data_IF_365422596122
#
_entry.id   IF_365422596122
#
_cell.length_a   1.000
_cell.length_b   1.000
_cell.length_c   1.000
_cell.angle_alpha   90.00
_cell.angle_beta   90.00
_cell.angle_gamma   90.00
#
_symmetry.space_group_name_H-M   'P 1'
#
loop_
_entity.id
_entity.type
_entity.pdbx_description
1 polymer ?
#
# COMPACT_ATOMS: atom_id res chain seq x y z
N UNK A 1 -30.73 12.23 21.56
CA UNK A 1 -30.15 11.92 22.61
C UNK A 1 -28.97 12.29 22.76
N UNK A 2 -29.29 13.70 23.54
CA UNK A 2 -28.16 14.49 24.07
C UNK A 2 -28.15 14.94 24.97
N UNK A 3 -27.51 14.73 25.98
CA UNK A 3 -27.14 15.26 27.14
C UNK A 3 -27.01 14.56 28.47
N UNK A 4 -25.22 14.50 27.95
CA UNK A 4 -24.30 14.40 29.44
C UNK A 4 -22.76 14.99 29.44
N UNK A 5 -23.34 16.42 29.48
CA UNK A 5 -22.22 17.26 29.38
C UNK A 5 -21.86 17.15 31.02
N UNK A 6 -21.34 16.74 31.37
CA UNK A 6 -20.31 16.40 32.73
C UNK A 6 -19.23 18.19 31.93
N UNK A 7 -19.71 18.71 32.72
CA UNK A 7 -18.24 20.16 32.36
C UNK A 7 -16.73 19.51 33.09
N UNK A 8 -15.75 19.12 32.50
CA UNK A 8 -14.58 18.49 32.65
C UNK A 8 -13.86 20.01 32.53
N UNK A 9 -13.57 20.19 33.93
CA UNK A 9 -12.44 21.62 33.89
C UNK A 9 -11.31 21.65 33.17
N UNK A 10 -11.26 22.48 32.27
CA UNK A 10 -11.07 22.57 31.14
C UNK A 10 -9.35 23.08 31.22
N UNK A 11 -8.69 22.72 32.53
CA UNK A 11 -7.26 23.48 32.93
C UNK A 11 -6.10 22.59 33.60
N UNK A 12 -6.46 20.87 32.58
CA UNK A 12 -6.14 20.12 32.60
C UNK A 12 -5.49 19.91 31.51
N UNK A 13 -4.11 20.25 30.62
CA UNK A 13 -3.87 19.99 29.18
C UNK A 13 -3.65 18.77 28.94
N UNK A 14 -4.11 17.65 29.73
CA UNK A 14 -4.11 15.87 29.92
C UNK A 14 -5.46 15.50 29.59
N UNK A 15 -6.53 16.53 29.37
CA UNK A 15 -7.93 15.96 29.03
C UNK A 15 -7.75 15.62 27.76
N UNK A 16 -7.30 16.58 26.62
CA UNK A 16 -7.30 15.91 25.32
C UNK A 16 -6.70 14.79 25.36
N UNK A 17 -5.56 14.00 25.89
CA UNK A 17 -4.94 12.95 25.99
C UNK A 17 -6.03 11.66 26.34
N UNK A 18 -6.42 11.97 27.74
CA UNK A 18 -7.66 11.08 28.15
C UNK A 18 -8.85 10.67 27.34
N UNK A 19 -8.97 11.65 26.57
CA UNK A 19 -10.35 11.35 25.45
C UNK A 19 -9.57 10.91 23.65
N UNK A 20 -8.11 10.97 23.94
CA UNK A 20 -7.91 9.92 23.06
C UNK A 20 -7.50 8.42 23.68
N UNK A 21 -7.43 8.38 24.96
CA UNK A 21 -7.54 7.04 24.98
C UNK A 21 -8.71 6.18 25.11
N UNK A 22 -9.80 7.03 25.48
CA UNK A 22 -11.39 6.41 25.03
C UNK A 22 -11.97 6.00 23.74
N UNK A 23 -11.57 7.13 22.73
CA UNK A 23 -11.59 7.34 21.17
C UNK A 23 -10.28 7.43 20.41
N UNK A 24 -9.96 6.43 20.09
CA UNK A 24 -8.92 6.47 18.94
C UNK A 24 -9.63 6.73 17.42
N UNK A 25 -8.14 7.72 16.91
CA UNK A 25 -8.19 8.31 15.58
C UNK A 25 -9.35 7.11 14.81
N UNK A 26 -8.83 5.41 14.87
CA UNK A 26 -9.86 4.57 13.94
C UNK A 26 -11.29 4.18 14.66
N UNK A 27 -11.32 4.37 15.66
CA UNK A 27 -12.95 4.56 16.28
C UNK A 27 -13.29 5.85 15.72
N UNK A 28 -12.96 6.73 15.71
CA UNK A 28 -13.54 8.32 15.18
C UNK A 28 -13.94 7.94 13.46
N UNK A 29 -12.97 7.56 13.04
CA UNK A 29 -12.85 7.46 11.35
C UNK A 29 -13.98 6.07 11.03
N UNK A 30 -14.08 5.03 11.93
CA UNK A 30 -15.37 3.87 11.61
C UNK A 30 -16.86 4.41 12.48
N UNK A 31 -16.39 5.58 13.33
CA UNK A 31 -17.68 6.13 13.41
C UNK A 31 -18.55 6.76 12.21
N UNK A 32 -17.89 7.73 11.75
CA UNK A 32 -17.77 8.47 10.48
C UNK A 32 -18.60 7.83 9.21
N UNK A 33 -17.45 6.40 9.25
CA UNK A 33 -17.49 5.79 8.02
C UNK A 33 -19.33 4.86 8.39
N UNK A 34 -19.57 4.70 9.62
CA UNK A 34 -21.31 4.28 9.49
C UNK A 34 -22.47 4.91 9.53
N UNK A 35 -21.65 6.58 9.84
CA UNK A 35 -22.72 7.66 9.51
C UNK A 35 -22.65 7.51 7.56
N UNK A 36 -21.61 7.52 7.07
CA UNK A 36 -21.71 8.37 6.28
C UNK A 36 -21.59 6.94 4.87
N UNK A 37 -21.33 5.56 4.86
CA UNK A 37 -20.93 4.93 3.95
C UNK A 37 -22.43 3.86 4.11
N UNK A 38 -22.67 4.17 3.40
CA UNK A 38 -24.09 2.78 2.55
C UNK A 38 -24.36 2.18 2.84
N UNK A 39 -24.36 1.67 4.28
CA UNK A 39 -24.82 0.48 5.06
C UNK A 39 -26.62 0.87 4.86
N UNK A 40 -27.40 0.18 3.80
CA UNK A 40 -28.47 0.38 3.86
C UNK A 40 -29.30 -0.82 4.47
N UNK A 41 -29.92 -0.70 5.42
CA UNK A 41 -30.84 -2.11 5.98
C UNK A 41 -32.04 -2.28 5.03
N UNK A 42 -32.07 -3.60 4.54
CA UNK A 42 -33.26 -3.83 3.48
C UNK A 42 -34.00 -4.81 4.22
N UNK A 43 -34.74 -4.24 4.94
CA UNK A 43 -35.54 -5.07 5.73
C UNK A 43 -34.56 -5.97 7.32
N UNK A 44 -34.40 -7.44 7.46
CA UNK A 44 -33.56 -7.58 8.61
C UNK A 44 -32.24 -8.20 7.88
N UNK A 45 -31.83 -7.83 6.78
CA UNK A 45 -30.57 -7.89 5.99
C UNK A 45 -29.98 -6.39 5.86
N UNK A 46 -28.58 -6.71 6.47
CA UNK A 46 -27.81 -5.66 6.31
C UNK A 46 -27.23 -6.07 4.91
N UNK A 47 -27.44 -4.77 4.08
CA UNK A 47 -26.68 -4.80 2.72
C UNK A 47 -25.36 -3.98 2.87
N UNK A 48 -24.34 -4.18 2.74
CA UNK A 48 -23.37 -3.43 2.11
C UNK A 48 -22.78 -3.47 1.08
N UNK A 49 -23.04 -2.02 0.80
CA UNK A 49 -22.41 -1.77 -0.84
C UNK A 49 -21.36 -1.70 -0.92
N UNK A 50 -19.94 -2.52 -0.68
CA UNK A 50 -19.14 -2.81 -0.57
C UNK A 50 -18.54 -4.12 0.35
N UNK A 51 -18.10 -5.13 -0.68
CA UNK A 51 -17.53 -6.28 0.50
C UNK A 51 -15.81 -5.88 0.43
N UNK A 52 -15.33 -5.90 1.29
CA UNK A 52 -13.42 -5.92 1.42
C UNK A 52 -12.87 -6.85 0.32
N UNK A 53 -12.14 -6.45 -0.15
CA UNK A 53 -11.42 -7.17 -1.19
C UNK A 53 -10.89 -7.95 -0.20
N UNK A 54 -10.72 -9.66 -0.90
CA UNK A 54 -9.95 -10.91 0.21
C UNK A 54 -8.19 -9.97 0.31
N UNK A 55 -7.42 -9.09 -0.27
CA UNK A 55 -6.57 -8.58 0.19
C UNK A 55 -6.89 -7.44 1.24
N UNK A 56 -7.86 -6.83 1.00
CA UNK A 56 -8.17 -5.59 2.69
C UNK A 56 -8.34 -6.43 3.82
N UNK A 57 -9.22 -7.51 3.66
CA UNK A 57 -9.70 -8.30 5.16
C UNK A 57 -8.55 -9.08 5.15
N UNK A 58 -7.46 -9.61 4.18
CA UNK A 58 -6.24 -9.94 5.14
C UNK A 58 -5.44 -9.13 5.69
N UNK A 59 -5.29 -7.99 5.23
CA UNK A 59 -4.27 -6.65 5.93
C UNK A 59 -5.12 -6.25 6.90
N UNK A 60 -6.49 -5.89 7.49
CA UNK A 60 -7.46 -5.89 8.53
C UNK A 60 -7.16 -7.06 9.73
N UNK A 61 -7.25 -8.11 9.39
CA UNK A 61 -6.63 -9.30 10.15
C UNK A 61 -5.62 -9.54 10.44
N UNK A 62 -4.37 -8.96 10.12
CA UNK A 62 -2.94 -9.50 10.01
C UNK A 62 -2.57 -8.37 11.09
N UNK A 63 -1.97 -9.47 12.07
CA UNK A 63 -1.53 -9.12 13.48
C UNK A 63 0.08 -8.67 13.70
N UNK A 64 0.07 -7.47 12.89
CA UNK A 64 1.06 -6.49 12.23
C UNK A 64 1.27 -5.05 12.58
N UNK A 65 2.11 -5.15 13.88
CA UNK A 65 2.42 -3.11 13.49
C UNK A 65 3.64 -2.56 12.45
N UNK A 66 3.46 -3.43 11.62
CA UNK A 66 4.06 -3.07 10.42
C UNK A 66 3.07 -2.26 9.10
N UNK A 67 3.58 -1.05 8.90
CA UNK A 67 2.93 -0.52 7.53
C UNK A 67 2.91 -0.77 6.24
N UNK A 68 2.03 -1.12 5.76
CA UNK A 68 1.80 -1.36 4.44
C UNK A 68 1.92 -0.43 3.72
N UNK A 69 2.96 0.10 2.97
CA UNK A 69 2.57 1.24 1.55
C UNK A 69 2.47 0.65 0.31
N UNK A 70 1.67 0.86 -0.51
CA UNK A 70 0.89 0.21 -1.84
C UNK A 70 1.11 1.57 -2.74
N UNK A 71 2.29 1.33 -3.50
CA UNK A 71 2.60 2.58 -4.59
C UNK A 71 1.96 1.37 -6.06
N UNK A 72 0.76 2.01 -6.33
CA UNK A 72 0.15 1.95 -8.10
C UNK A 72 0.30 2.59 -8.97
N UNK A 73 1.90 2.33 -9.70
CA UNK A 73 2.39 2.99 -10.82
C UNK A 73 1.04 3.27 -11.94
N UNK A 74 0.66 4.14 -11.90
CA UNK A 74 -0.59 4.28 -13.17
C UNK A 74 0.52 4.66 -14.46
N UNK A 75 0.29 3.92 -15.71
CA UNK A 75 0.99 4.56 -16.93
C UNK A 75 1.82 3.70 -17.45
N UNK A 76 3.09 4.37 -18.08
CA UNK A 76 3.93 3.21 -19.24
C UNK A 76 5.30 2.72 -17.98
N UNK A 77 4.90 2.42 -16.94
CA UNK A 77 5.40 1.75 -15.89
C UNK A 77 5.42 0.35 -16.13
N UNK A 78 5.90 -0.25 -17.10
CA UNK A 78 5.39 -1.61 -17.25
C UNK A 78 6.86 -2.86 -16.57
N UNK A 79 6.51 -3.92 -16.21
CA UNK A 79 7.28 -4.83 -15.41
C UNK A 79 8.79 -5.23 -16.51
N UNK A 80 8.54 -4.48 -17.84
CA UNK A 80 9.85 -5.24 -18.47
C UNK A 80 11.31 -4.13 -18.88
N UNK A 81 10.49 -2.72 -18.17
CA UNK A 81 11.27 -1.82 -18.23
C UNK A 81 12.11 -1.64 -16.33
N UNK A 82 11.50 -2.18 -15.68
CA UNK A 82 11.49 -2.10 -14.27
C UNK A 82 12.59 -3.53 -14.06
N UNK A 83 12.42 -4.76 -14.49
CA UNK A 83 12.60 -6.21 -14.03
C UNK A 83 13.50 -6.49 -16.15
N UNK A 84 14.25 -6.46 -15.84
CA UNK A 84 14.62 -6.67 -17.14
C UNK A 84 15.58 -8.20 -17.09
N UNK A 85 14.69 -9.02 -18.47
CA UNK A 85 15.34 -10.58 -18.64
C UNK A 85 16.52 -10.23 -19.86
N UNK A 86 17.53 -10.72 -18.77
CA UNK A 86 18.89 -10.75 -19.17
C UNK A 86 18.98 -12.12 -20.56
N UNK A 87 18.56 -13.15 -19.90
CA UNK A 87 18.49 -14.28 -20.68
C UNK A 87 18.32 -14.37 -22.04
N UNK A 88 16.90 -13.18 -21.90
CA UNK A 88 15.90 -13.16 -23.08
C UNK A 88 16.61 -11.95 -23.88
N UNK A 89 17.36 -11.45 -23.43
CA UNK A 89 17.43 -9.73 -24.04
C UNK A 89 17.23 -9.52 -25.21
N UNK A 90 17.71 -10.31 -26.46
CA UNK A 90 18.00 -9.87 -27.95
C UNK A 90 16.08 -10.12 -28.12
N UNK A 91 15.04 -11.12 -27.31
CA UNK A 91 13.62 -11.06 -27.80
C UNK A 91 12.94 -9.60 -27.05
N UNK A 92 13.89 -9.35 -25.88
CA UNK A 92 13.22 -8.34 -25.56
C UNK A 92 13.62 -7.28 -25.96
N UNK A 93 14.69 -6.75 -26.50
CA UNK A 93 15.09 -5.39 -27.47
C UNK A 93 14.22 -5.41 -28.53
N UNK A 94 14.12 -6.92 -29.51
CA UNK A 94 13.64 -7.04 -30.65
C UNK A 94 12.06 -6.44 -30.74
N UNK A 95 11.36 -7.25 -29.29
CA UNK A 95 9.49 -6.74 -28.85
C UNK A 95 9.63 -5.29 -28.62
N UNK A 96 10.76 -4.31 -27.94
CA UNK A 96 10.95 -3.44 -27.59
C UNK A 96 11.62 -2.59 -28.20
N UNK A 97 11.68 -1.99 -30.15
CA UNK A 97 12.43 -1.75 -30.36
C UNK A 97 12.90 -0.11 -30.11
N UNK A 98 11.39 0.62 -29.99
CA UNK A 98 11.60 1.96 -29.35
C UNK A 98 12.11 2.13 -27.84
N UNK A 99 11.57 1.54 -26.80
CA UNK A 99 11.66 1.48 -25.64
C UNK A 99 12.35 0.21 -24.54
N UNK A 100 13.47 -0.33 -25.40
CA UNK A 100 14.17 -0.53 -24.67
C UNK A 100 14.96 -0.55 -24.21
N UNK A 101 15.52 -0.90 -22.72
CA UNK A 101 16.44 -0.27 -22.10
C UNK A 101 18.39 -0.87 -22.81
N UNK A 102 19.21 -0.23 -23.17
CA UNK A 102 20.75 -0.92 -23.66
C UNK A 102 20.76 -1.71 -22.78
N UNK A 103 21.98 -2.71 -22.76
CA UNK A 103 22.78 -3.47 -21.97
C UNK A 103 23.54 -3.23 -21.03
N UNK A 104 24.48 -1.83 -22.02
CA UNK A 104 25.25 -0.98 -20.89
C UNK A 104 24.38 -0.11 -19.69
N UNK A 105 22.91 -0.11 -19.37
CA UNK A 105 22.53 0.68 -18.61
C UNK A 105 21.44 -0.16 -18.21
N UNK A 106 22.10 -1.43 -17.79
CA UNK A 106 21.44 -2.54 -16.96
C UNK A 106 22.77 -2.72 -16.05
N UNK A 107 21.96 -3.19 -14.85
CA UNK A 107 22.56 -3.43 -13.97
C UNK A 107 21.62 -4.63 -13.25
N UNK A 108 23.08 -5.80 -13.32
CA UNK A 108 22.87 -7.38 -12.90
C UNK A 108 21.84 -7.29 -11.46
N UNK A 109 21.26 -7.98 -11.55
CA UNK A 109 20.50 -8.53 -10.17
C UNK A 109 20.85 -9.57 -9.95
N UNK A 110 21.05 -10.87 -11.04
CA UNK A 110 21.30 -12.22 -10.95
C UNK A 110 21.41 -12.54 -12.33
N UNK A 111 21.98 -13.47 -12.65
CA UNK A 111 22.12 -13.73 -14.02
C UNK A 111 21.16 -14.01 -14.92
N UNK A 112 19.76 -14.05 -14.75
CA UNK A 112 18.73 -13.99 -15.45
C UNK A 112 18.39 -12.28 -15.28
N UNK A 113 18.43 -11.52 -14.27
CA UNK A 113 17.29 -10.33 -14.14
C UNK A 113 18.31 -9.57 -14.03
N UNK A 114 17.73 -8.29 -14.37
CA UNK A 114 18.53 -7.02 -14.33
C UNK A 114 17.63 -5.64 -13.98
N UNK A 115 17.77 -4.43 -13.50
CA UNK A 115 17.06 -3.35 -13.15
C UNK A 115 18.10 -2.13 -14.47
N UNK A 116 17.21 -1.35 -14.37
CA UNK A 116 17.92 0.08 -15.37
C UNK A 116 19.15 0.79 -14.14
N UNK A 117 20.11 1.17 -15.29
CA UNK A 117 21.07 1.76 -14.12
C UNK A 117 20.53 3.16 -13.14
N UNK A 118 19.34 3.67 -13.49
CA UNK A 118 19.13 4.95 -12.85
C UNK A 118 18.17 3.89 -11.52
N UNK A 119 18.18 3.07 -11.40
CA UNK A 119 17.44 2.60 -9.86
C UNK A 119 18.91 1.78 -9.64
N UNK A 120 20.03 2.17 -9.28
CA UNK A 120 21.06 1.61 -8.71
C UNK A 120 21.03 2.06 -7.24
N UNK A 121 20.24 2.74 -6.38
CA UNK A 121 19.85 2.79 -5.13
C UNK A 121 19.13 1.61 -4.49
N UNK A 122 18.85 0.46 -5.46
CA UNK A 122 17.99 -0.12 -5.19
C UNK A 122 18.98 -2.12 -5.26
N UNK A 123 20.70 -1.60 -5.64
CA UNK A 123 21.66 -2.88 -5.66
C UNK A 123 22.37 -3.14 -4.29
N UNK A 124 21.97 -2.29 -3.57
CA UNK A 124 22.24 -2.43 -2.07
C UNK A 124 21.32 -3.05 -1.64
N UNK A 125 20.11 -2.67 -1.24
CA UNK A 125 18.62 -3.06 -0.69
C UNK A 125 18.51 -4.83 -1.47
N UNK A 126 19.18 -4.86 -2.75
CA UNK A 126 18.87 -6.47 -3.08
C UNK A 126 20.25 -6.97 -2.52
N UNK A 127 21.24 -7.26 -2.40
CA UNK A 127 22.53 -7.69 -2.11
C UNK A 127 21.98 -8.13 -0.32
N UNK A 128 21.41 -6.77 0.18
CA UNK A 128 20.76 -6.57 1.25
C UNK A 128 19.75 -8.26 1.88
N UNK A 129 19.08 -8.74 1.03
CA UNK A 129 17.72 -9.40 0.82
C UNK A 129 16.55 -8.43 1.34
N UNK A 130 16.73 -6.69 1.23
CA UNK A 130 15.41 -5.81 1.66
C UNK A 130 14.71 -5.54 0.55
N UNK A 131 14.86 -5.74 -0.92
CA UNK A 131 14.47 -5.49 -2.07
C UNK A 131 14.04 -7.07 -3.09
N UNK A 132 13.35 -7.43 -3.26
CA UNK A 132 12.50 -8.54 -4.11
C UNK A 132 11.97 -8.13 -5.33
N UNK A 133 12.16 -8.41 -6.21
CA UNK A 133 11.13 -8.62 -7.51
C UNK A 133 10.51 -9.72 -7.90
N UNK A 134 8.90 -9.62 -8.25
CA UNK A 134 8.16 -10.72 -8.02
C UNK A 134 7.03 -10.32 -9.62
N UNK A 135 7.65 -11.39 -10.18
CA UNK A 135 6.78 -10.79 -11.75
C UNK A 135 5.79 -12.40 -12.56
#
# INVERSE_FOLDING_TARGET
>A
MCNNHIPLNINKDNGHDEEHKFWSRRSFLQAIGIAGSGSMMLGSNMLTASAPSPLTAAIANADSDNILILIRLSGGNDGLSTVIPIEQYDLYANARPNIYIPESKVLKLTDEFGVPSYMNALESMWGEGQFKAVH
#
